data_IF_575279634551
#
_entry.id   IF_575279634551
#
_cell.length_a   1.000
_cell.length_b   1.000
_cell.length_c   1.000
_cell.angle_alpha   90.00
_cell.angle_beta   90.00
_cell.angle_gamma   90.00
#
_symmetry.space_group_name_H-M   'P 1'
#
loop_
_entity.id
_entity.type
_entity.pdbx_description
1 polymer ?
#
# COMPACT_ATOMS: atom_id res chain seq x y z
N UNK A 1 12.98 26.39 5.51
CA UNK A 1 11.98 25.26 6.49
C UNK A 1 10.95 25.71 5.56
N UNK A 2 10.48 25.30 4.41
CA UNK A 2 9.17 25.20 3.72
C UNK A 2 8.99 24.36 3.11
N UNK A 3 9.56 23.03 2.73
CA UNK A 3 9.97 22.38 1.40
C UNK A 3 9.26 20.65 2.47
N UNK A 4 8.78 20.41 3.35
CA UNK A 4 8.28 19.40 3.65
C UNK A 4 6.44 19.25 3.43
N UNK A 5 5.59 20.18 2.66
CA UNK A 5 4.48 19.82 3.18
C UNK A 5 3.83 19.56 1.51
N UNK A 6 4.45 19.09 0.28
CA UNK A 6 3.94 19.08 -0.98
C UNK A 6 3.74 17.94 -1.17
N UNK A 7 4.48 16.76 -0.59
CA UNK A 7 4.30 15.62 -0.97
C UNK A 7 3.34 14.37 -0.21
N UNK A 8 2.46 15.01 0.56
CA UNK A 8 1.53 14.43 1.47
C UNK A 8 0.02 13.75 0.34
N UNK A 9 -0.13 14.32 -0.45
CA UNK A 9 -1.63 14.00 -1.96
C UNK A 9 -1.83 12.98 -2.12
N UNK A 10 -0.89 12.22 -2.71
CA UNK A 10 -1.10 11.34 -3.54
C UNK A 10 -1.32 9.71 -2.96
N UNK A 11 -0.88 9.79 -1.49
CA UNK A 11 -0.90 7.96 -0.90
C UNK A 11 -2.23 7.60 -0.38
N UNK A 12 -3.61 7.92 -0.75
CA UNK A 12 -4.49 7.88 -0.17
C UNK A 12 -5.66 7.03 -1.11
N UNK A 13 -4.97 6.54 -2.17
CA UNK A 13 -6.16 6.06 -3.18
C UNK A 13 -5.99 4.52 -3.68
N UNK A 14 -4.99 3.86 -3.19
CA UNK A 14 -4.70 2.61 -3.45
C UNK A 14 -5.27 1.35 -2.32
N UNK A 15 -6.17 1.91 -1.45
CA UNK A 15 -6.84 0.98 -0.30
C UNK A 15 -8.08 0.07 -0.90
N UNK A 16 -8.30 0.31 -2.08
CA UNK A 16 -10.39 -0.07 -2.10
C UNK A 16 -10.31 -1.50 -2.58
N UNK A 17 -9.37 -2.33 -3.14
CA UNK A 17 -9.17 -3.15 -4.08
C UNK A 17 -8.62 -4.69 -3.75
N UNK A 18 -9.18 -4.95 -2.07
CA UNK A 18 -8.47 -6.47 -2.05
C UNK A 18 -9.20 -7.41 -1.16
N UNK A 19 -10.30 -7.12 -0.89
CA UNK A 19 -11.40 -7.68 0.15
C UNK A 19 -11.67 -9.26 -0.43
N UNK A 20 -11.08 -9.61 -1.50
CA UNK A 20 -12.10 -10.77 -2.53
C UNK A 20 -11.00 -12.11 -1.77
N UNK A 21 -10.16 -12.09 -1.18
CA UNK A 21 -9.62 -13.51 -1.33
C UNK A 21 -9.55 -13.83 -0.09
N UNK A 22 -9.71 -13.88 0.71
CA UNK A 22 -10.08 -14.10 2.24
C UNK A 22 -11.51 -15.24 2.89
N UNK A 23 -12.35 -15.48 1.50
CA UNK A 23 -13.63 -15.48 2.58
C UNK A 23 -13.72 -16.85 2.28
N UNK A 24 -13.58 -17.80 3.10
CA UNK A 24 -14.56 -19.06 3.30
C UNK A 24 -15.83 -18.41 2.90
N UNK A 25 -16.58 -19.08 2.75
CA UNK A 25 -18.53 -19.34 2.72
C UNK A 25 -19.04 -19.79 3.70
N UNK A 26 -18.17 -18.81 5.09
CA UNK A 26 -18.25 -19.43 6.11
C UNK A 26 -19.82 -19.21 7.25
N UNK A 27 -19.79 -18.34 8.06
CA UNK A 27 -20.97 -17.75 8.77
C UNK A 27 -21.30 -16.62 8.13
N UNK A 28 -22.61 -16.54 8.60
CA UNK A 28 -23.25 -15.58 7.90
C UNK A 28 -23.40 -14.32 8.57
N UNK A 29 -22.44 -14.26 9.89
CA UNK A 29 -22.20 -13.17 10.51
C UNK A 29 -20.64 -12.54 9.54
N UNK A 30 -19.67 -13.40 9.48
CA UNK A 30 -18.75 -13.08 8.01
C UNK A 30 -18.61 -12.28 7.02
N UNK A 31 -20.39 -13.04 5.98
CA UNK A 31 -20.62 -12.35 5.21
C UNK A 31 -21.14 -11.14 5.80
N UNK A 32 -22.16 -11.08 6.61
CA UNK A 32 -22.58 -9.07 6.85
C UNK A 32 -21.20 -8.40 7.02
N UNK A 33 -20.47 -8.90 7.36
CA UNK A 33 -18.97 -8.00 7.87
C UNK A 33 -18.24 -7.44 6.81
N UNK A 34 -18.24 -8.76 5.77
CA UNK A 34 -17.72 -8.28 4.52
C UNK A 34 -18.68 -7.20 3.53
N UNK A 35 -20.09 -7.26 3.69
CA UNK A 35 -20.83 -6.06 3.24
C UNK A 35 -20.76 -4.94 3.88
N UNK A 36 -20.72 -5.17 5.23
CA UNK A 36 -20.35 -3.69 6.47
C UNK A 36 -19.35 -2.90 5.56
N UNK A 37 -18.02 -3.84 5.53
CA UNK A 37 -16.68 -3.33 5.35
C UNK A 37 -16.53 -2.51 4.00
N UNK A 38 -17.57 -3.40 2.68
CA UNK A 38 -17.68 -2.87 1.05
C UNK A 38 -18.52 -1.50 1.51
N UNK A 39 -19.50 -1.42 2.45
CA UNK A 39 -20.29 -0.27 2.35
C UNK A 39 -19.22 1.45 3.25
N UNK A 40 -17.92 0.60 3.40
CA UNK A 40 -17.60 1.54 4.77
C UNK A 40 -17.66 1.83 5.90
N UNK A 41 -18.65 0.83 6.33
CA UNK A 41 -19.32 0.81 7.98
C UNK A 41 -18.04 0.38 8.55
N UNK A 42 -16.87 0.08 9.30
CA UNK A 42 -15.87 -0.59 9.33
C UNK A 42 -15.90 -0.70 10.81
N UNK A 43 -17.25 0.48 11.70
CA UNK A 43 -17.26 -0.01 12.73
C UNK A 43 -17.84 -1.37 13.42
N UNK A 44 -19.18 -1.59 11.98
CA UNK A 44 -20.33 -2.39 12.28
C UNK A 44 -19.29 -3.97 11.32
N UNK A 45 -18.54 -4.09 10.26
CA UNK A 45 -17.70 -4.76 10.12
C UNK A 45 -16.87 -5.32 11.68
N UNK A 46 -16.35 -4.62 11.98
CA UNK A 46 -15.23 -5.12 13.45
C UNK A 46 -16.01 -6.06 14.23
N UNK A 47 -17.19 -5.63 14.68
CA UNK A 47 -18.08 -6.13 15.73
C UNK A 47 -18.54 -7.56 14.64
N UNK A 48 -19.01 -7.91 13.17
CA UNK A 48 -19.62 -9.11 12.67
C UNK A 48 -18.94 -9.75 12.63
N UNK A 49 -17.34 -9.39 12.50
CA UNK A 49 -16.65 -10.43 12.24
C UNK A 49 -16.16 -11.08 13.68
N UNK A 50 -15.74 -10.04 14.64
CA UNK A 50 -15.75 -10.64 16.26
C UNK A 50 -17.16 -11.55 16.56
N UNK A 51 -18.31 -11.10 16.02
CA UNK A 51 -18.96 -12.41 16.62
C UNK A 51 -18.69 -13.85 15.25
N UNK A 52 -18.32 -13.74 14.32
CA UNK A 52 -17.90 -15.14 13.56
C UNK A 52 -16.89 -15.37 13.90
N UNK A 53 -16.00 -15.38 14.28
CA UNK A 53 -14.78 -15.66 15.36
C UNK A 53 -15.41 -16.47 16.66
N UNK A 54 -16.24 -15.72 17.29
CA UNK A 54 -17.01 -16.47 18.57
C UNK A 54 -17.40 -17.84 18.40
N UNK A 55 -18.29 -17.98 16.72
CA UNK A 55 -18.93 -19.19 16.41
C UNK A 55 -17.96 -20.17 15.85
N UNK A 56 -17.02 -19.42 14.95
CA UNK A 56 -15.82 -20.52 14.48
C UNK A 56 -14.35 -19.83 14.65
N UNK A 57 -13.98 -20.30 15.93
CA UNK A 57 -12.78 -19.04 16.42
C UNK A 57 -11.62 -20.16 15.64
N UNK A 58 -11.34 -21.20 15.04
CA UNK A 58 -10.40 -21.78 14.15
C UNK A 58 -10.08 -21.31 12.88
N UNK A 59 -11.21 -20.53 12.56
CA UNK A 59 -11.42 -20.03 11.31
C UNK A 59 -10.48 -18.79 11.06
N UNK A 60 -8.96 -18.88 10.30
CA UNK A 60 -8.07 -18.00 10.02
C UNK A 60 -8.77 -16.75 9.48
N UNK A 61 -9.37 -16.97 8.22
CA UNK A 61 -10.06 -15.95 7.24
C UNK A 61 -10.96 -14.71 7.83
N UNK A 62 -11.48 -14.66 9.26
CA UNK A 62 -12.04 -14.15 9.92
C UNK A 62 -11.40 -13.31 10.64
N UNK A 63 -10.12 -13.86 11.12
CA UNK A 63 -9.11 -12.83 11.77
C UNK A 63 -8.50 -12.02 10.53
N UNK A 64 -8.17 -12.32 9.61
CA UNK A 64 -7.98 -12.05 8.53
C UNK A 64 -8.64 -10.26 8.05
N UNK A 65 -9.89 -11.03 7.84
CA UNK A 65 -11.44 -9.83 7.94
C UNK A 65 -11.01 -8.70 8.52
N UNK A 66 -11.36 -9.73 9.80
CA UNK A 66 -11.07 -8.07 11.43
C UNK A 66 -10.00 -7.71 11.45
N UNK A 67 -8.44 -8.19 11.04
CA UNK A 67 -7.43 -7.22 11.10
C UNK A 67 -7.42 -5.92 9.60
N UNK A 68 -7.57 -6.39 8.22
CA UNK A 68 -8.25 -5.62 7.76
C UNK A 68 -9.24 -4.29 8.01
N UNK A 69 -10.40 -4.97 8.89
CA UNK A 69 -11.15 -4.20 9.21
C UNK A 69 -10.67 -2.65 10.19
N UNK A 70 -9.76 -3.38 11.12
CA UNK A 70 -8.74 -2.59 12.04
C UNK A 70 -8.15 -1.36 11.43
N UNK A 71 -7.65 -1.97 10.71
CA UNK A 71 -6.48 -0.99 9.72
C UNK A 71 -7.20 0.15 8.78
N UNK A 72 -8.54 -0.31 8.46
CA UNK A 72 -9.17 0.47 7.94
C UNK A 72 -9.92 1.68 8.82
N UNK A 73 -10.09 1.75 10.11
CA UNK A 73 -10.47 2.61 11.40
C UNK A 73 -9.63 3.25 11.75
N UNK A 74 -7.51 2.96 11.55
CA UNK A 74 -6.50 3.11 12.08
C UNK A 74 -6.25 2.19 13.25
N UNK A 75 -6.85 1.67 13.59
CA UNK A 75 -6.62 0.48 15.22
C UNK A 75 -5.17 -0.67 14.40
N UNK A 76 -4.14 0.04 14.68
CA UNK A 76 -3.42 -1.18 13.75
C UNK A 76 -2.37 -1.41 14.61
N UNK A 77 -2.60 -1.48 15.90
CA UNK A 77 -2.04 -2.78 16.81
C UNK A 77 -2.43 -3.34 16.55
N UNK A 78 -4.44 -3.43 16.87
CA UNK A 78 -5.17 -4.47 16.82
C UNK A 78 -5.67 -5.11 15.58
N UNK A 79 -5.25 -4.22 14.50
CA UNK A 79 -4.83 -5.14 13.38
C UNK A 79 -3.54 -6.53 13.60
N UNK A 80 -2.46 -5.78 14.21
CA UNK A 80 -1.24 -6.78 13.62
C UNK A 80 -1.57 -7.97 14.90
N UNK A 81 -2.07 -7.61 15.84
CA UNK A 81 -2.83 -9.09 16.43
C UNK A 81 -3.43 -9.73 15.75
N UNK A 82 -4.81 -9.38 15.19
CA UNK A 82 -5.73 -10.08 14.25
C UNK A 82 -5.08 -10.60 13.10
N UNK A 83 -4.15 -10.18 11.97
CA UNK A 83 -3.06 -10.63 11.33
C UNK A 83 -2.03 -11.75 11.97
N UNK A 84 -1.48 -11.54 13.02
CA UNK A 84 -1.12 -12.65 14.39
C UNK A 84 -1.95 -14.03 13.92
N UNK A 85 -3.11 -13.65 14.24
CA UNK A 85 -3.95 -14.67 14.90
C UNK A 85 -3.98 -15.75 13.73
N UNK A 86 -4.23 -14.76 12.57
CA UNK A 86 -4.80 -15.69 11.59
C UNK A 86 -3.26 -16.34 10.39
N UNK A 87 -2.36 -16.05 10.86
CA UNK A 87 -0.77 -16.73 10.68
C UNK A 87 -0.49 -17.97 11.84
N UNK A 88 -0.72 -17.76 12.73
CA UNK A 88 -0.90 -19.15 13.97
C UNK A 88 -2.01 -19.95 13.76
N UNK A 89 -2.81 -19.72 13.09
CA UNK A 89 -4.41 -20.78 12.56
C UNK A 89 -3.80 -21.17 11.11
N UNK A 90 -2.93 -20.82 10.69
CA UNK A 90 -2.21 -21.64 9.12
C UNK A 90 -3.00 -20.66 8.09
N UNK A 91 -3.58 -19.54 8.56
CA UNK A 91 -3.83 -18.79 7.39
C UNK A 91 -2.78 -18.34 6.21
N UNK A 92 -3.11 -17.82 5.49
CA UNK A 92 -2.64 -17.28 4.08
C UNK A 92 -1.28 -16.28 4.67
N UNK A 93 0.04 -16.69 4.64
CA UNK A 93 1.28 -15.53 4.95
C UNK A 93 1.01 -14.61 4.21
N UNK A 94 0.70 -14.66 2.73
CA UNK A 94 0.61 -13.56 1.78
C UNK A 94 -0.03 -12.37 2.77
N UNK A 95 -1.31 -12.40 2.85
CA UNK A 95 -2.34 -11.53 2.97
C UNK A 95 -2.16 -11.52 4.29
N UNK A 96 -1.94 -11.94 5.69
CA UNK A 96 -1.45 -11.81 6.60
C UNK A 96 0.07 -10.74 7.20
N UNK A 97 1.12 -10.79 6.43
CA UNK A 97 2.32 -10.18 6.28
C UNK A 97 1.80 -8.89 5.52
N UNK A 98 0.87 -8.88 4.37
CA UNK A 98 0.88 -7.70 3.36
C UNK A 98 -0.48 -6.62 4.55
N UNK A 99 -0.96 -7.17 5.09
CA UNK A 99 -1.75 -6.39 6.17
C UNK A 99 -1.01 -5.94 7.31
N UNK A 100 -0.23 -7.32 8.02
CA UNK A 100 1.08 -6.40 9.08
C UNK A 100 1.70 -5.45 8.46
N UNK A 101 2.16 -5.26 6.94
CA UNK A 101 3.07 -4.15 6.41
C UNK A 101 1.97 -3.25 6.09
N UNK A 102 0.99 -3.20 6.09
CA UNK A 102 0.27 -2.03 6.17
C UNK A 102 -0.18 -1.18 7.54
N UNK A 103 -0.15 -1.99 8.08
CA UNK A 103 -0.61 -1.82 9.97
C UNK A 103 0.58 -1.16 10.76
N UNK A 104 1.86 -1.72 10.31
CA UNK A 104 3.12 -1.02 10.30
C UNK A 104 3.81 0.52 9.66
N UNK A 105 2.96 0.31 8.64
CA UNK A 105 2.96 1.44 7.74
C UNK A 105 2.63 2.90 8.35
N UNK A 106 1.14 2.61 8.63
CA UNK A 106 0.32 3.18 9.78
C UNK A 106 1.03 3.98 10.51
N UNK A 107 1.40 2.90 11.78
CA UNK A 107 2.22 3.40 12.82
C UNK A 107 3.65 4.15 12.73
N UNK A 108 3.75 4.23 11.52
CA UNK A 108 5.44 4.69 10.79
C UNK A 108 6.30 4.16 11.47
N UNK A 109 6.40 2.73 11.54
CA UNK A 109 7.33 1.81 11.94
C UNK A 109 7.97 1.13 10.37
N UNK A 110 8.68 2.03 9.51
CA UNK A 110 8.35 1.90 8.63
C UNK A 110 9.41 0.65 8.18
N UNK A 111 10.54 0.43 9.38
CA UNK A 111 11.37 -0.83 8.92
C UNK A 111 10.88 -2.27 9.05
N UNK A 112 9.39 -2.09 10.04
CA UNK A 112 8.86 -3.35 10.54
C UNK A 112 7.95 -3.44 9.42
N UNK A 113 7.50 -2.20 8.50
CA UNK A 113 6.44 -2.57 7.60
C UNK A 113 7.37 -2.92 6.12
N UNK A 114 8.42 -3.08 5.58
CA UNK A 114 9.29 -3.95 4.89
C UNK A 114 9.41 -4.80 5.25
N UNK A 115 9.76 -5.26 6.62
CA UNK A 115 10.19 -6.75 6.93
C UNK A 115 8.50 -7.61 6.35
N UNK A 116 7.81 -6.91 6.80
CA UNK A 116 6.43 -7.61 6.59
C UNK A 116 6.14 -7.65 5.06
N UNK A 117 6.47 -6.52 4.10
CA UNK A 117 6.32 -6.95 2.72
C UNK A 117 7.15 -7.64 2.08
N UNK A 118 8.37 -7.43 2.68
CA UNK A 118 9.35 -9.07 1.95
C UNK A 118 8.63 -10.08 2.53
N UNK A 119 8.14 -10.53 3.39
CA UNK A 119 7.68 -11.84 3.73
C UNK A 119 6.63 -12.07 3.46
N UNK A 120 5.79 -10.93 2.85
CA UNK A 120 4.42 -10.96 2.17
C UNK A 120 4.73 -11.82 0.30
N UNK A 121 6.09 -10.81 -0.20
CA UNK A 121 6.28 -11.54 -1.77
C UNK A 121 7.01 -12.56 -1.63
N UNK A 122 7.43 -12.92 -0.25
CA UNK A 122 8.45 -14.25 -0.17
C UNK A 122 7.20 -15.35 -0.30
N UNK A 123 6.08 -15.11 0.24
CA UNK A 123 4.66 -15.83 0.44
C UNK A 123 3.89 -15.73 -0.85
N UNK A 124 3.98 -15.30 -1.62
CA UNK A 124 3.28 -14.65 -2.77
C UNK A 124 3.34 -16.14 -3.51
N UNK A 125 4.46 -16.61 -3.54
CA UNK A 125 4.27 -18.33 -4.32
C UNK A 125 3.30 -18.36 -5.97
N UNK A 126 2.72 -18.79 -6.22
CA UNK A 126 1.80 -18.97 -7.17
C UNK A 126 0.49 -17.80 -7.33
N UNK A 127 0.41 -16.62 -6.87
CA UNK A 127 -0.46 -16.17 -6.82
C UNK A 127 -0.08 -15.38 -8.02
N UNK A 128 -1.11 -14.75 -8.64
CA UNK A 128 -1.54 -13.70 -9.66
C UNK A 128 0.02 -12.53 -9.61
N UNK A 129 0.55 -12.30 -10.02
CA UNK A 129 1.87 -11.86 -10.12
C UNK A 129 1.48 -10.01 -10.11
N UNK A 130 0.05 -10.05 -9.96
CA UNK A 130 -0.29 -8.18 -9.57
C UNK A 130 -0.38 -8.21 -8.29
N UNK A 131 -0.83 -9.22 -7.41
CA UNK A 131 -0.53 -8.87 -6.58
C UNK A 131 0.46 -8.66 -5.69
N UNK A 132 1.63 -9.72 -6.16
CA UNK A 132 2.74 -9.45 -5.81
C UNK A 132 3.62 -7.92 -5.54
N UNK A 133 2.93 -7.51 -7.37
CA UNK A 133 3.80 -6.09 -7.50
C UNK A 133 2.93 -4.99 -7.10
N UNK A 134 1.81 -5.12 -6.44
CA UNK A 134 1.17 -4.61 -5.26
C UNK A 134 1.98 -4.13 -3.99
N UNK A 135 2.42 -5.49 -3.56
CA UNK A 135 3.35 -5.37 -2.55
C UNK A 135 4.50 -4.93 -2.71
N UNK A 136 5.15 -5.01 -3.89
CA UNK A 136 6.70 -4.45 -4.24
C UNK A 136 6.20 -2.74 -3.87
N UNK A 137 5.23 -2.10 -4.46
CA UNK A 137 5.11 -1.11 -4.69
C UNK A 137 4.54 -0.27 -3.08
N UNK A 138 4.25 -1.17 -2.18
CA UNK A 138 3.93 -0.37 -0.82
C UNK A 138 5.49 -0.37 -0.26
N UNK A 139 6.25 -1.58 -0.72
CA UNK A 139 7.73 -1.75 0.09
C UNK A 139 8.30 -0.46 -0.22
N UNK A 140 8.10 -0.48 -1.66
CA UNK A 140 9.05 0.76 -2.01
C UNK A 140 8.59 2.33 -1.33
N UNK A 141 7.30 2.54 -1.16
CA UNK A 141 6.91 3.58 -0.30
C UNK A 141 7.34 3.56 0.87
N UNK A 142 7.07 2.80 1.71
CA UNK A 142 8.10 2.43 3.18
C UNK A 142 9.37 3.11 3.30
N UNK A 143 10.32 2.40 1.86
CA UNK A 143 11.65 2.51 1.97
C UNK A 143 11.69 3.93 1.71
N UNK A 144 10.68 4.50 0.76
CA UNK A 144 11.01 6.44 0.45
C UNK A 144 10.66 6.80 1.75
N UNK A 145 9.81 6.49 2.60
CA UNK A 145 9.58 7.40 3.66
C UNK A 145 10.71 6.97 5.37
N UNK A 146 11.30 6.06 4.84
CA UNK A 146 12.28 5.66 5.66
C UNK A 146 13.47 6.32 5.25
N UNK A 147 13.70 6.91 3.97
CA UNK A 147 14.84 7.54 3.89
C UNK A 147 15.57 6.86 2.89
N UNK A 148 15.64 5.23 2.96
CA UNK A 148 16.01 4.63 2.06
C UNK A 148 15.72 4.63 0.28
N UNK A 149 16.08 5.87 -0.16
CA UNK A 149 15.41 6.54 -1.73
C UNK A 149 16.28 5.30 -2.70
N UNK A 150 17.34 4.38 -2.73
CA UNK A 150 17.78 4.15 -3.25
C UNK A 150 17.04 2.67 -3.44
N UNK A 151 16.90 2.05 -2.07
CA UNK A 151 16.50 0.86 -2.46
C UNK A 151 14.72 1.07 -3.03
N UNK A 152 14.20 2.51 -2.76
CA UNK A 152 12.56 2.36 -3.15
C UNK A 152 12.90 2.83 -4.74
N UNK A 153 13.89 3.36 -5.34
CA UNK A 153 13.94 2.85 -6.99
C UNK A 153 14.38 2.02 -7.44
N UNK A 154 15.03 0.67 -6.80
CA UNK A 154 14.98 -0.77 -7.14
C UNK A 154 13.88 -1.28 -7.21
N UNK A 155 12.98 -1.24 -6.42
CA UNK A 155 11.81 -1.27 -6.13
C UNK A 155 10.61 -0.99 -7.46
N UNK A 156 10.81 0.23 -7.33
CA UNK A 156 10.15 1.41 -8.46
C UNK A 156 10.11 0.86 -10.00
N UNK A 157 11.66 0.29 -10.06
CA UNK A 157 12.41 0.24 -11.52
C UNK A 157 11.60 -1.30 -11.73
N UNK A 158 11.53 -2.27 -10.37
CA UNK A 158 10.69 -3.53 -11.17
C UNK A 158 9.47 -3.39 -11.17
N UNK A 159 9.02 -2.64 -10.59
CA UNK A 159 7.41 -2.10 -11.42
C UNK A 159 7.20 -1.68 -12.56
N UNK A 160 8.39 -0.94 -13.47
CA UNK A 160 8.07 -0.20 -14.51
C UNK A 160 8.89 -1.88 -15.18
N UNK A 161 9.38 -2.30 -15.25
CA UNK A 161 9.71 -3.51 -16.38
C UNK A 161 8.96 -4.38 -16.20
N UNK A 162 8.21 -5.05 -14.96
CA UNK A 162 7.26 -5.69 -15.24
C UNK A 162 5.44 -4.93 -15.81
N UNK A 163 6.09 -3.61 -16.38
CA UNK A 163 4.90 -2.49 -17.14
C UNK A 163 3.74 -2.54 -16.10
N UNK A 164 4.18 -2.22 -14.86
CA UNK A 164 2.95 -2.82 -14.17
C UNK A 164 2.75 -0.93 -13.42
N UNK A 165 1.26 -0.54 -13.80
CA UNK A 165 0.50 1.08 -13.33
C UNK A 165 1.72 1.98 -13.77
N UNK A 166 2.07 1.68 -14.95
CA UNK A 166 3.58 2.32 -15.02
C UNK A 166 2.82 4.53 -15.05
N UNK A 167 2.03 4.87 -15.01
CA UNK A 167 2.17 6.37 -14.95
C UNK A 167 2.25 6.51 -13.14
N UNK A 168 1.76 6.11 -12.54
CA UNK A 168 1.40 5.81 -11.16
C UNK A 168 3.03 5.61 -10.50
N UNK A 169 3.24 4.33 -10.99
CA UNK A 169 5.21 4.67 -10.66
C UNK A 169 5.97 5.64 -11.29
N UNK A 170 5.74 6.19 -12.76
CA UNK A 170 6.84 7.06 -12.97
C UNK A 170 6.47 8.36 -11.95
N UNK A 171 5.20 8.76 -11.70
CA UNK A 171 5.32 9.71 -10.50
C UNK A 171 5.61 9.85 -9.38
N UNK A 172 5.62 8.63 -8.68
CA UNK A 172 6.11 8.25 -7.42
C UNK A 172 7.44 7.97 -7.94
N UNK A 173 8.29 7.91 -8.68
CA UNK A 173 9.75 7.60 -8.88
C UNK A 173 10.66 9.21 -9.14
N UNK A 174 9.69 9.81 -9.83
CA UNK A 174 10.04 11.15 -10.15
C UNK A 174 10.09 12.24 -8.85
N UNK A 175 8.99 11.60 -7.54
CA UNK A 175 8.99 11.98 -6.25
C UNK A 175 10.00 11.78 -5.36
N UNK A 176 10.43 10.90 -5.52
CA UNK A 176 12.08 10.08 -5.17
C UNK A 176 13.02 10.94 -5.59
N UNK A 177 13.35 11.08 -6.79
CA UNK A 177 14.28 11.91 -7.32
C UNK A 177 14.55 13.62 -6.99
N UNK A 178 13.05 13.83 -6.32
CA UNK A 178 13.18 15.32 -6.14
C UNK A 178 13.59 15.28 -4.49
N UNK A 179 13.36 14.03 -3.72
CA UNK A 179 13.78 14.27 -2.54
C UNK A 179 15.40 13.83 -2.59
N UNK A 180 15.91 12.95 -3.46
CA UNK A 180 17.28 13.30 -3.35
C UNK A 180 17.93 14.28 -4.33
N UNK A 181 17.15 15.48 -4.51
CA UNK A 181 17.52 16.41 -5.31
C UNK A 181 18.28 16.52 -6.79
N UNK A 182 17.50 15.39 -7.18
CA UNK A 182 18.22 15.09 -8.76
C UNK A 182 16.44 15.74 -9.66
N UNK A 183 17.06 16.62 -9.94
CA UNK A 183 15.84 17.16 -10.49
C UNK A 183 16.11 16.87 -12.49
N UNK A 184 17.03 16.59 -12.81
CA UNK A 184 16.74 16.09 -14.13
C UNK A 184 16.12 14.77 -13.91
N UNK A 185 16.36 14.09 -13.47
CA UNK A 185 15.99 12.23 -13.47
C UNK A 185 14.25 12.80 -12.90
N UNK A 186 13.94 13.45 -12.19
CA UNK A 186 13.04 13.54 -11.68
C UNK A 186 12.00 14.25 -12.87
N UNK A 187 11.89 15.51 -13.52
CA UNK A 187 11.81 15.75 -14.78
C UNK A 187 11.28 14.41 -15.96
N UNK A 188 12.75 13.92 -15.95
CA UNK A 188 12.12 12.92 -17.15
C UNK A 188 11.10 11.97 -16.53
N UNK A 189 10.89 10.97 -15.38
CA UNK A 189 10.27 10.40 -15.13
C UNK A 189 8.84 11.08 -15.20
N UNK A 190 8.88 12.45 -14.72
CA UNK A 190 6.86 13.10 -15.16
C UNK A 190 7.25 13.17 -16.28
N UNK A 191 8.09 12.88 -17.53
CA UNK A 191 7.71 13.41 -18.92
C UNK A 191 7.11 12.06 -19.32
N UNK A 192 7.86 11.00 -18.94
CA UNK A 192 7.21 9.46 -19.06
C UNK A 192 6.07 9.64 -18.27
N UNK A 193 5.48 10.31 -17.37
CA UNK A 193 4.28 9.68 -16.65
C UNK A 193 2.70 10.64 -18.05
N UNK A 194 4.17 11.98 -18.42
CA UNK A 194 3.12 12.84 -19.29
C UNK A 194 2.66 11.87 -21.06
N UNK A 195 3.67 11.41 -21.00
CA UNK A 195 3.46 10.47 -22.44
C UNK A 195 2.65 9.59 -22.37
N UNK A 196 2.40 8.68 -20.87
CA UNK A 196 1.40 7.49 -20.67
C UNK A 196 -0.05 8.17 -20.67
N UNK A 197 -0.24 9.42 -20.15
CA UNK A 197 -1.17 10.03 -20.05
C UNK A 197 -1.52 11.76 -20.25
N UNK A 198 -1.25 12.02 -21.76
CA UNK A 198 -1.70 12.96 -21.90
C UNK A 198 -2.91 14.31 -21.16
N UNK A 199 -3.74 13.46 -20.16
CA UNK A 199 -4.68 14.28 -18.78
C UNK A 199 -4.27 14.25 -17.90
N UNK A 200 -2.97 14.24 -17.42
CA UNK A 200 -2.40 14.18 -16.33
C UNK A 200 -2.02 15.49 -15.52
N UNK A 201 -2.51 16.38 -15.19
CA UNK A 201 -2.81 17.13 -14.82
C UNK A 201 -1.56 17.47 -13.44
N UNK A 202 -1.47 16.96 -12.48
CA UNK A 202 -0.65 16.73 -11.67
C UNK A 202 0.49 16.41 -12.01
N UNK A 203 1.24 16.02 -13.29
CA UNK A 203 2.49 15.72 -13.81
C UNK A 203 2.76 17.38 -14.14
N UNK A 204 1.48 18.10 -14.84
CA UNK A 204 1.78 19.46 -15.26
C UNK A 204 2.01 20.56 -14.36
N UNK A 205 1.40 19.86 -13.19
CA UNK A 205 1.40 21.25 -12.20
C UNK A 205 3.06 21.13 -11.90
N UNK A 206 3.52 19.66 -11.85
CA UNK A 206 4.88 19.54 -10.91
C UNK A 206 6.23 19.91 -11.62
N UNK A 207 6.04 19.69 -12.85
CA UNK A 207 7.01 20.10 -13.85
C UNK A 207 6.93 22.13 -13.69
N UNK A 208 5.74 22.76 -13.73
CA UNK A 208 5.70 23.97 -13.99
C UNK A 208 5.78 24.75 -12.37
N UNK A 209 5.94 23.90 -11.04
CA UNK A 209 6.41 24.30 -10.07
C UNK A 209 7.88 24.19 -9.84
N UNK A 210 8.30 22.82 -10.88
CA UNK A 210 10.05 22.87 -10.88
C UNK A 210 10.27 24.11 -11.91
N UNK A 211 10.14 24.82 -12.75
CA UNK A 211 10.52 25.40 -13.93
C UNK A 211 10.26 26.51 -12.83
N UNK A 212 9.42 27.19 -12.31
CA UNK A 212 9.59 28.35 -11.69
C UNK A 212 10.28 28.48 -10.39
N UNK A 213 10.85 27.41 -9.76
CA UNK A 213 11.78 26.80 -8.81
C UNK A 213 13.27 26.97 -9.50
N UNK A 214 13.79 26.96 -10.72
CA UNK A 214 15.02 27.42 -11.21
C UNK A 214 15.01 28.58 -11.98
N UNK A 215 16.15 29.26 -11.01
CA UNK A 215 16.13 30.36 -11.70
C UNK A 215 17.22 30.64 -12.54
N UNK A 216 16.57 30.99 -13.62
CA UNK A 216 17.16 31.49 -15.41
C UNK A 216 18.70 31.58 -14.88
N UNK A 217 19.41 30.23 -14.57
CA UNK A 217 20.53 30.47 -15.16
C UNK A 217 21.57 31.00 -16.30
N UNK A 218 21.49 32.20 -16.28
CA UNK A 218 21.94 33.29 -17.35
C UNK A 218 23.61 33.28 -17.10
#
# INVERSE_FOLDING_TARGET
MRKKNIILAGALTLMAAAISACAPAGSNSNKKGLEAYQNGDYQNAVYLFKQAITQEPSEDAYYCNLGQAYCAQGYYEEAIESFTQALNLGGSSFYSYRGMGLAYNGLEEYEKAIESFQQAIEAAGSLDSSCRLDVVGYRAEAKMKLGDYEGSLEDYNELIEAGYRLRDIYQLTGNVYLLMDDVDQALHCYQECLDIDNRNYEGYLTLSLIHISEPTRR
#
